data_IF_518016369928
#
_entry.id   IF_518016369928
#
_cell.length_a   1.000
_cell.length_b   1.000
_cell.length_c   1.000
_cell.angle_alpha   90.00
_cell.angle_beta   90.00
_cell.angle_gamma   90.00
#
_symmetry.space_group_name_H-M   'P 1'
#
loop_
_entity.id
_entity.type
_entity.pdbx_description
1 polymer ?
#
# COMPACT_ATOMS: atom_id res chain seq x y z
N UNK A 1 6.26 -2.37 -10.93
CA UNK A 1 6.80 -3.50 -9.53
C UNK A 1 6.51 -4.71 -9.94
N UNK A 2 7.45 -6.20 -9.95
CA UNK A 2 7.55 -7.28 -10.38
C UNK A 2 6.44 -7.93 -9.98
N UNK A 3 6.10 -8.61 -11.30
CA UNK A 3 4.43 -9.63 -11.25
C UNK A 3 4.76 -10.90 -9.84
N UNK A 4 5.83 -11.14 -9.61
CA UNK A 4 5.75 -12.63 -8.95
C UNK A 4 6.10 -12.10 -7.62
N UNK A 5 5.80 -10.81 -6.90
CA UNK A 5 5.87 -10.32 -5.64
C UNK A 5 3.95 -9.93 -5.35
N UNK A 6 3.36 -10.50 -6.67
CA UNK A 6 2.03 -10.50 -6.05
C UNK A 6 1.36 -12.36 -5.97
N UNK A 7 1.93 -13.12 -6.90
CA UNK A 7 1.28 -14.42 -7.31
C UNK A 7 1.02 -15.48 -5.79
N UNK A 8 1.58 -14.96 -4.88
CA UNK A 8 1.13 -15.84 -3.37
C UNK A 8 0.12 -15.30 -2.91
N UNK A 9 -0.57 -13.81 -3.31
CA UNK A 9 -1.69 -13.69 -3.05
C UNK A 9 -3.24 -13.92 -4.12
N UNK A 10 -2.66 -14.20 -5.60
CA UNK A 10 -3.59 -14.36 -6.15
C UNK A 10 -4.13 -16.02 -6.58
N UNK A 11 -5.18 -16.65 -6.61
CA UNK A 11 -5.81 -17.53 -6.82
C UNK A 11 -5.31 -17.72 -8.64
N UNK A 12 -5.71 -18.90 -8.91
CA UNK A 12 -5.78 -19.17 -10.61
C UNK A 12 -6.89 -18.27 -11.16
N UNK A 13 -6.68 -17.98 -12.07
CA UNK A 13 -8.25 -17.74 -13.18
C UNK A 13 -7.70 -15.85 -13.76
N UNK A 14 -8.66 -15.74 -15.00
CA UNK A 14 -8.35 -14.89 -15.67
C UNK A 14 -8.04 -13.37 -14.56
N UNK A 15 -7.25 -12.76 -15.14
CA UNK A 15 -6.48 -11.17 -14.41
C UNK A 15 -7.00 -10.08 -15.28
N UNK A 16 -7.61 -9.35 -14.28
CA UNK A 16 -7.90 -8.19 -14.59
C UNK A 16 -7.44 -6.79 -13.98
N UNK A 17 -7.25 -5.51 -13.77
CA UNK A 17 -7.19 -4.46 -13.19
C UNK A 17 -8.09 -3.36 -13.11
N UNK A 18 -8.41 -2.97 -11.75
CA UNK A 18 -9.32 -1.71 -12.05
C UNK A 18 -8.61 -0.58 -11.38
N UNK A 19 -8.68 0.38 -11.74
CA UNK A 19 -8.29 1.82 -10.65
C UNK A 19 -9.04 2.79 -10.34
N UNK A 20 -9.34 3.03 -9.53
CA UNK A 20 -10.32 4.15 -8.86
C UNK A 20 -9.36 5.28 -7.68
N UNK A 21 -10.52 6.21 -7.77
CA UNK A 21 -9.69 7.33 -7.24
C UNK A 21 -11.01 7.70 -6.25
N UNK A 22 -11.40 6.80 -4.48
CA UNK A 22 -12.39 6.98 -4.20
C UNK A 22 -12.56 8.37 -3.27
N UNK A 23 -11.78 8.80 -2.79
CA UNK A 23 -11.84 10.31 -1.95
C UNK A 23 -9.94 10.96 -1.48
N UNK A 24 -9.88 12.13 -0.88
CA UNK A 24 -8.84 12.63 0.23
C UNK A 24 -7.74 12.17 -0.74
N UNK A 25 -7.36 12.09 -1.78
CA UNK A 25 -6.10 12.12 -2.62
C UNK A 25 -5.86 10.67 -2.83
N UNK A 26 -6.59 9.80 -2.51
CA UNK A 26 -6.58 8.60 -2.37
C UNK A 26 -6.65 7.80 -3.63
N UNK A 27 -5.41 6.71 -4.36
CA UNK A 27 -5.33 6.13 -5.11
C UNK A 27 -5.50 4.29 -4.97
N UNK A 28 -6.19 3.82 -5.80
CA UNK A 28 -6.20 2.26 -5.62
C UNK A 28 -6.33 1.66 -6.60
N UNK A 29 -5.62 0.83 -7.08
CA UNK A 29 -5.25 -0.42 -7.78
C UNK A 29 -6.41 -1.79 -7.24
N UNK A 30 -7.12 -2.50 -7.59
CA UNK A 30 -7.54 -3.66 -7.37
C UNK A 30 -7.00 -4.35 -8.46
N UNK A 31 -6.68 -5.84 -8.15
CA UNK A 31 -6.24 -7.03 -8.86
C UNK A 31 -7.43 -7.70 -8.49
N UNK A 32 -8.57 -8.20 -10.02
CA UNK A 32 -9.66 -9.06 -9.94
C UNK A 32 -8.69 -10.41 -10.28
N UNK A 33 -9.39 -11.66 -10.03
CA UNK A 33 -9.29 -13.04 -10.56
C UNK A 33 -10.94 -13.30 -10.77
N UNK A 34 -11.26 -13.68 -11.76
CA UNK A 34 -12.83 -14.23 -12.19
C UNK A 34 -13.61 -13.15 -12.28
N UNK A 35 -12.91 -11.80 -12.49
CA UNK A 35 -14.20 -10.47 -12.24
C UNK A 35 -14.35 -10.33 -10.13
N UNK A 36 -14.01 -11.37 -9.49
CA UNK A 36 -13.94 -10.60 -8.33
C UNK A 36 -12.24 -10.28 -7.46
N UNK A 37 -12.87 -9.33 -7.07
CA UNK A 37 -11.19 -8.58 -6.08
C UNK A 37 -10.45 -9.32 -5.30
N UNK A 38 -9.24 -9.73 -5.87
CA UNK A 38 -8.62 -10.83 -5.28
C UNK A 38 -7.63 -9.77 -4.01
N UNK A 39 -6.82 -8.94 -4.67
CA UNK A 39 -5.97 -7.75 -4.13
C UNK A 39 -6.04 -6.66 -4.00
N UNK A 40 -5.92 -5.86 -3.52
CA UNK A 40 -5.54 -4.06 -3.49
C UNK A 40 -5.02 -3.63 -3.27
N UNK A 41 -3.86 -2.64 -4.15
CA UNK A 41 -2.62 -2.00 -3.64
C UNK A 41 -3.11 0.01 -3.39
N UNK A 42 -3.32 0.37 -2.77
CA UNK A 42 -3.69 2.20 -2.15
C UNK A 42 -2.40 2.93 -2.22
N UNK A 43 -2.65 3.93 -2.28
CA UNK A 43 -1.71 5.39 -1.97
C UNK A 43 -2.35 5.86 -1.23
N UNK A 44 -2.25 6.70 0.27
CA UNK A 44 -3.47 7.42 0.96
C UNK A 44 -2.82 8.59 1.44
N UNK A 45 -3.50 9.76 1.06
CA UNK A 45 -2.84 10.91 2.47
C UNK A 45 -3.28 10.80 4.02
N UNK A 46 -2.54 10.80 4.80
CA UNK A 46 -3.31 10.29 5.99
C UNK A 46 -3.12 12.06 6.63
N UNK A 47 -3.31 11.74 8.05
CA UNK A 47 -2.77 13.33 8.98
C UNK A 47 -1.39 12.74 9.63
N UNK A 48 -0.69 14.11 8.92
CA UNK A 48 1.05 13.68 9.71
C UNK A 48 0.70 14.01 11.68
N UNK A 49 1.76 12.46 11.89
CA UNK A 49 1.55 12.77 13.22
C UNK A 49 1.27 10.60 13.64
N UNK A 50 -0.19 10.50 12.76
CA UNK A 50 -0.30 9.21 12.57
C UNK A 50 0.67 7.97 12.16
N UNK A 51 0.80 7.11 12.74
CA UNK A 51 1.56 5.92 12.94
C UNK A 51 0.89 5.20 11.85
N UNK A 52 1.80 4.11 11.36
CA UNK A 52 1.52 2.57 10.33
C UNK A 52 0.02 2.00 11.29
N UNK A 53 0.45 2.08 12.31
CA UNK A 53 -0.71 1.56 13.11
C UNK A 53 -2.02 2.22 13.48
N UNK A 54 -2.08 3.36 13.17
CA UNK A 54 -3.48 4.06 13.30
C UNK A 54 -3.75 3.79 11.70
N UNK A 55 -3.27 3.89 10.51
CA UNK A 55 -3.35 3.47 9.53
C UNK A 55 -4.31 2.27 9.41
N UNK A 56 -3.43 1.21 10.17
CA UNK A 56 -3.68 -0.23 10.03
C UNK A 56 -5.03 -0.15 10.20
N UNK A 57 -5.59 0.04 11.75
CA UNK A 57 -6.43 0.23 12.74
C UNK A 57 -7.81 -0.20 11.58
N UNK A 58 -8.03 0.63 10.36
CA UNK A 58 -9.29 1.08 9.64
C UNK A 58 -9.74 0.40 8.07
N UNK A 59 -8.00 -0.13 7.89
CA UNK A 59 -8.24 -1.23 6.99
C UNK A 59 -8.39 -2.70 7.17
N UNK A 60 -10.00 -3.56 6.80
CA UNK A 60 -10.22 -4.80 7.22
C UNK A 60 -9.55 -5.67 6.91
N UNK A 61 -8.75 -5.81 6.19
CA UNK A 61 -7.72 -6.91 5.65
C UNK A 61 -6.19 -6.66 5.87
N UNK A 62 -5.88 -5.26 7.37
CA UNK A 62 -4.72 -5.60 8.00
C UNK A 62 -5.03 -6.00 9.38
N UNK A 63 -4.45 -7.01 9.75
CA UNK A 63 -4.53 -7.44 10.88
C UNK A 63 -3.53 -6.87 12.48
N UNK A 64 -4.25 -6.51 13.09
CA UNK A 64 -2.88 -5.87 14.14
C UNK A 64 -1.90 -6.75 14.47
N UNK A 65 -0.57 -5.90 14.51
CA UNK A 65 0.60 -6.36 14.88
C UNK A 65 1.55 -5.17 15.43
N UNK A 66 2.88 -5.76 15.49
CA UNK A 66 3.77 -4.28 16.04
C UNK A 66 4.42 -3.80 14.45
N UNK A 67 4.52 -2.51 14.74
CA UNK A 67 5.35 -1.82 13.96
C UNK A 67 6.85 -1.86 13.78
N UNK A 68 7.43 -2.22 12.29
CA UNK A 68 8.70 -2.40 12.03
C UNK A 68 9.39 -1.26 11.56
N UNK A 69 10.55 -1.77 11.52
CA UNK A 69 11.83 -0.44 10.60
C UNK A 69 11.77 0.79 11.43
N UNK A 70 12.01 0.95 12.52
CA UNK A 70 11.86 2.26 13.11
C UNK A 70 9.89 2.99 13.02
N UNK A 71 8.93 2.06 12.51
CA UNK A 71 7.95 2.27 12.74
C UNK A 71 7.36 2.67 11.05
N UNK A 72 7.89 2.15 10.54
CA UNK A 72 7.84 2.31 8.95
C UNK A 72 6.80 1.37 8.61
N UNK A 73 7.02 0.57 9.05
CA UNK A 73 5.83 -0.81 8.20
C UNK A 73 5.17 -1.29 9.12
N UNK A 74 4.15 -2.20 9.23
CA UNK A 74 3.18 -2.88 9.57
C UNK A 74 2.86 -4.22 9.04
N UNK A 75 2.71 -5.81 9.00
CA UNK A 75 2.38 -6.21 8.22
C UNK A 75 1.76 -7.59 8.66
N UNK A 76 0.99 -7.96 8.45
CA UNK A 76 -0.11 -9.39 8.23
C UNK A 76 -0.34 -10.34 7.39
N UNK A 77 -0.77 -11.23 7.39
CA UNK A 77 -0.39 -12.21 6.08
C UNK A 77 -1.49 -11.49 5.17
N UNK A 78 -3.00 -10.81 5.61
CA UNK A 78 -3.80 -10.50 4.10
C UNK A 78 -3.59 -9.23 4.34
N UNK A 79 -2.75 -8.61 4.91
CA UNK A 79 -2.61 -7.10 4.61
C UNK A 79 -1.12 -6.38 5.45
N UNK A 80 -0.64 -5.50 4.68
CA UNK A 80 0.29 -4.65 5.27
C UNK A 80 0.04 -2.83 5.34
N UNK A 81 0.61 -1.95 6.27
CA UNK A 81 0.66 -0.62 5.52
C UNK A 81 2.28 0.04 5.91
N UNK A 82 3.09 0.69 4.76
CA UNK A 82 3.92 1.38 4.53
C UNK A 82 3.77 2.82 4.73
N UNK A 83 4.67 3.39 5.71
CA UNK A 83 5.07 4.83 5.21
C UNK A 83 6.31 5.33 3.97
N UNK A 84 5.08 6.33 3.39
CA UNK A 84 6.24 6.74 2.24
C UNK A 84 6.96 7.86 2.51
N UNK A 85 8.68 7.55 2.23
CA UNK A 85 9.01 8.85 2.50
C UNK A 85 9.32 9.73 1.49
N UNK A 86 9.95 11.26 1.97
CA UNK A 86 10.17 12.01 0.61
C UNK A 86 9.02 12.69 -0.19
N UNK A 87 8.23 11.95 -0.16
CA UNK A 87 6.43 12.60 -0.18
C UNK A 87 6.25 13.75 -0.09
N UNK A 88 5.40 14.80 -0.44
CA UNK A 88 5.10 16.03 -0.17
C UNK A 88 4.38 17.01 -1.20
N UNK A 89 2.81 17.05 -0.91
CA UNK A 89 1.84 17.30 -1.90
C UNK A 89 1.06 18.44 -1.75
N UNK A 90 1.06 19.57 -2.12
CA UNK A 90 0.47 21.28 -2.00
C UNK A 90 -0.92 21.09 -1.76
N UNK A 91 -1.29 19.79 -2.17
CA UNK A 91 -2.62 20.00 -1.82
C UNK A 91 -3.18 18.70 -1.02
N UNK A 92 -2.65 18.34 -0.03
CA UNK A 92 -2.37 17.77 1.30
C UNK A 92 -1.16 17.84 2.00
N UNK A 93 -1.58 19.85 2.10
CA UNK A 93 -0.49 19.67 3.48
C UNK A 93 -1.09 19.20 4.46
N UNK A 94 0.61 18.93 6.13
CA UNK A 94 0.60 18.31 7.20
C UNK A 94 -0.49 16.99 7.08
N UNK A 95 -0.13 16.19 5.77
CA UNK A 95 -0.32 14.80 5.41
C UNK A 95 0.85 13.95 5.37
N UNK A 96 1.16 12.89 5.65
CA UNK A 96 2.05 11.79 5.26
C UNK A 96 1.64 10.86 3.87
N UNK A 97 1.83 10.64 3.39
CA UNK A 97 1.93 9.24 2.25
C UNK A 97 1.74 8.30 2.60
N UNK A 98 1.02 7.32 2.54
CA UNK A 98 0.78 6.22 3.18
C UNK A 98 0.49 5.26 1.89
N UNK A 99 1.10 3.75 2.03
CA UNK A 99 0.47 2.55 1.28
C UNK A 99 0.45 1.62 1.77
N UNK A 100 -0.74 1.00 1.36
CA UNK A 100 -1.52 0.07 2.06
C UNK A 100 -1.96 -1.23 1.38
N UNK A 101 -1.70 -2.19 1.27
CA UNK A 101 -2.28 -3.69 0.52
C UNK A 101 -2.92 -4.56 1.78
N UNK A 102 -3.77 -5.01 0.72
CA UNK A 102 -5.27 -6.03 1.00
C UNK A 102 -5.67 -7.03 0.74
N UNK A 103 -5.43 -8.42 0.85
CA UNK A 103 -5.64 -9.44 0.16
C UNK A 103 -7.08 -10.16 0.57
N UNK A 104 -7.94 -9.85 -0.39
CA UNK A 104 -9.63 -10.43 -0.16
C UNK A 104 -9.86 -11.91 -0.87
N UNK A 105 -8.86 -12.88 -1.71
CA UNK A 105 -8.92 -13.86 -2.00
C UNK A 105 -8.93 -14.99 -0.42
N UNK A 106 -9.67 -15.46 -0.84
CA UNK A 106 -9.51 -16.73 0.73
C UNK A 106 -8.40 -17.41 0.57
N UNK A 107 -7.91 -17.82 1.82
CA UNK A 107 -6.81 -18.96 1.84
C UNK A 107 -5.33 -18.55 1.08
N UNK A 108 -5.04 -16.91 0.63
CA UNK A 108 -4.10 -16.65 0.34
C UNK A 108 -3.76 -15.45 0.90
N UNK A 109 -3.27 -15.44 2.49
CA UNK A 109 -2.92 -14.76 3.49
C UNK A 109 -1.27 -15.44 3.38
N UNK A 110 -0.47 -14.38 2.77
CA UNK A 110 0.95 -14.87 3.49
C UNK A 110 2.23 -13.90 3.53
N UNK A 111 2.11 -13.78 4.97
CA UNK A 111 2.96 -13.06 5.95
C UNK A 111 4.82 -12.63 5.41
N UNK A 112 5.14 -14.25 5.51
CA UNK A 112 6.51 -13.85 4.41
C UNK A 112 6.85 -13.08 2.85
N UNK A 113 6.15 -13.09 2.46
CA UNK A 113 6.14 -12.72 0.57
C UNK A 113 5.26 -11.08 1.23
N UNK A 114 4.43 -10.75 1.77
CA UNK A 114 3.89 -9.59 2.44
C UNK A 114 5.37 -8.72 2.64
N UNK A 115 6.12 -9.25 3.74
CA UNK A 115 7.18 -8.41 3.99
C UNK A 115 8.09 -8.39 3.07
N UNK A 116 7.95 -9.05 1.76
CA UNK A 116 8.71 -8.55 0.76
C UNK A 116 7.83 -7.44 -0.48
N UNK A 117 6.51 -7.68 -0.54
CA UNK A 117 5.80 -7.16 -1.29
C UNK A 117 5.60 -5.61 -0.82
N UNK A 118 5.26 -5.22 0.50
CA UNK A 118 5.35 -3.96 0.86
C UNK A 118 6.23 -2.59 0.90
N UNK A 119 7.62 -3.41 1.10
CA UNK A 119 8.93 -2.22 0.78
C UNK A 119 8.86 -2.10 -0.43
N UNK A 120 8.83 -3.18 -1.40
CA UNK A 120 8.84 -3.15 -2.84
C UNK A 120 7.61 -1.94 -3.46
N UNK A 121 6.66 -2.23 -3.49
CA UNK A 121 5.67 -1.14 -3.16
C UNK A 121 5.66 0.12 -2.87
N UNK A 122 6.08 0.10 -1.39
CA UNK A 122 6.41 1.73 -1.05
C UNK A 122 7.45 2.49 -1.59
N UNK A 123 8.62 1.72 -1.86
CA UNK A 123 9.69 2.56 -2.55
C UNK A 123 9.61 2.73 -4.30
N UNK A 124 8.38 2.05 -4.92
CA UNK A 124 7.76 2.06 -6.10
C UNK A 124 7.17 3.56 -6.23
N UNK A 125 6.10 3.48 -4.90
CA UNK A 125 5.38 4.92 -4.86
C UNK A 125 6.27 6.02 -4.42
N UNK A 126 7.65 5.97 -3.93
CA UNK A 126 8.35 6.56 -3.69
C UNK A 126 9.55 7.21 -4.58
N UNK A 127 9.62 6.55 -5.58
CA UNK A 127 10.04 6.99 -6.81
C UNK A 127 9.04 7.89 -8.01
N UNK A 128 8.01 7.70 -7.66
CA UNK A 128 7.23 8.25 -8.36
C UNK A 128 7.11 9.83 -8.43
N UNK A 129 6.40 10.45 -9.15
CA UNK A 129 5.96 12.21 -9.08
C UNK A 129 5.69 12.89 -8.32
N UNK A 130 5.23 12.24 -7.00
CA UNK A 130 4.57 12.93 -5.69
C UNK A 130 6.08 13.03 -4.85
N UNK A 131 6.85 12.32 -4.70
CA UNK A 131 7.61 12.56 -3.78
C UNK A 131 9.14 12.61 -4.17
N UNK A 132 9.40 12.83 -5.69
CA UNK A 132 10.62 13.65 -5.64
C UNK A 132 10.41 14.83 -5.59
N UNK A 133 11.43 15.64 -3.97
CA UNK A 133 11.13 17.31 -4.90
C UNK A 133 12.35 17.04 -5.71
N UNK A 134 11.60 18.00 -7.07
CA UNK A 134 12.96 18.71 -7.58
C UNK A 134 13.71 19.11 -6.47
N UNK A 135 15.12 18.82 -6.71
CA UNK A 135 16.19 19.51 -5.47
C UNK A 135 16.37 21.02 -6.46
N UNK A 136 15.33 22.06 -5.75
CA UNK A 136 15.61 23.29 -5.64
C UNK A 136 16.70 23.91 -6.12
N UNK A 137 16.54 23.95 -7.86
CA UNK A 137 17.83 25.07 -7.98
C UNK A 137 17.87 26.53 -7.20
N UNK A 138 18.81 26.33 -6.58
CA UNK A 138 19.29 27.98 -5.85
C UNK A 138 19.78 29.00 -6.93
#
# INVERSE_FOLDING_TARGET
MDPALLSPFLPPGELSTRRESPSGGTKRCSVLVDGEVAFTASRIWWREGDSVSDVAAVHAKVEPGEATDGGKYLFSATGAVGRAEGCADATHPGQNLFTVVQVFAPDRGDRPAMERLMPAYTKAVERGNGCRRDAGTS
#
